data_IF_856615180970
#
_entry.id   IF_856615180970
#
_cell.length_a   1.000
_cell.length_b   1.000
_cell.length_c   1.000
_cell.angle_alpha   90.00
_cell.angle_beta   90.00
_cell.angle_gamma   90.00
#
_symmetry.space_group_name_H-M   'P 1'
#
loop_
_entity.id
_entity.type
_entity.pdbx_description
1 polymer ?
#
# COMPACT_ATOMS: atom_id res chain seq x y z
N UNK A 1 7.55 -24.56 -2.59
CA UNK A 1 7.55 -23.82 -1.15
C UNK A 1 8.16 -22.41 -1.22
N UNK A 2 7.15 -21.72 -1.68
CA UNK A 2 7.60 -19.94 -1.36
C UNK A 2 6.47 -19.12 -0.29
N UNK A 3 7.59 -18.41 0.45
CA UNK A 3 6.63 -18.12 1.75
C UNK A 3 5.36 -16.65 1.16
N UNK A 4 5.06 -17.34 1.56
CA UNK A 4 3.71 -16.61 1.45
C UNK A 4 3.21 -15.83 3.10
N UNK A 5 3.98 -14.71 2.99
CA UNK A 5 4.04 -13.45 4.06
C UNK A 5 3.60 -12.43 4.18
N UNK A 6 3.23 -12.12 4.03
CA UNK A 6 2.39 -10.68 4.25
C UNK A 6 3.07 -9.21 3.82
N UNK A 7 1.82 -8.64 2.98
CA UNK A 7 1.91 -6.99 3.33
C UNK A 7 0.90 -7.13 3.37
N UNK A 8 0.42 -6.53 4.36
CA UNK A 8 -0.87 -6.11 5.47
C UNK A 8 -0.41 -4.41 5.01
N UNK A 9 -1.46 -3.60 4.29
CA UNK A 9 -1.27 -2.15 4.81
C UNK A 9 -2.30 -2.24 5.94
N UNK A 10 -1.67 -1.27 6.83
CA UNK A 10 -2.15 -1.37 8.44
C UNK A 10 -2.60 0.14 8.40
N UNK A 11 -4.05 0.48 8.61
CA UNK A 11 -4.66 1.72 9.06
C UNK A 11 -4.23 2.29 10.17
N UNK A 12 -3.74 3.49 10.45
CA UNK A 12 -3.23 3.98 11.19
C UNK A 12 -3.97 4.91 12.45
N UNK A 13 -4.69 4.31 13.31
CA UNK A 13 -5.40 4.79 14.20
C UNK A 13 -4.60 5.90 15.50
N UNK A 14 -4.35 6.43 15.98
CA UNK A 14 -4.19 8.28 16.65
C UNK A 14 -4.55 8.03 17.87
N UNK A 15 -3.55 7.02 18.96
CA UNK A 15 -4.07 7.31 20.23
C UNK A 15 -3.21 8.37 21.37
N UNK A 16 -3.70 9.38 22.21
CA UNK A 16 -3.04 10.32 22.39
C UNK A 16 -2.64 9.35 23.92
N UNK A 17 -1.05 9.31 24.12
CA UNK A 17 -0.64 8.61 25.55
C UNK A 17 0.32 10.09 26.38
N UNK A 18 0.15 10.10 27.37
CA UNK A 18 0.55 10.62 28.91
C UNK A 18 1.52 10.74 28.48
N UNK A 19 3.13 11.67 28.75
CA UNK A 19 4.41 11.99 28.85
C UNK A 19 4.88 11.60 29.67
N UNK A 20 5.22 10.24 30.37
CA UNK A 20 5.75 10.10 31.19
C UNK A 20 7.19 10.21 30.97
N UNK A 21 8.30 10.52 31.76
CA UNK A 21 9.67 11.00 31.50
C UNK A 21 10.11 9.35 31.08
N UNK A 22 10.42 9.44 30.19
CA UNK A 22 10.98 7.93 29.76
C UNK A 22 12.45 7.75 28.98
N UNK A 23 13.38 7.59 29.00
CA UNK A 23 14.68 7.13 27.99
C UNK A 23 14.60 7.96 26.83
N UNK A 24 15.43 9.32 27.27
CA UNK A 24 15.61 10.38 25.52
C UNK A 24 16.07 9.46 24.51
N UNK A 25 17.05 8.39 25.63
CA UNK A 25 18.14 8.15 23.98
C UNK A 25 17.21 7.33 23.26
N UNK A 26 16.21 6.49 23.68
CA UNK A 26 15.62 5.40 23.01
C UNK A 26 14.52 6.42 21.75
N UNK A 27 13.91 7.54 22.31
CA UNK A 27 13.38 8.24 21.67
C UNK A 27 14.41 9.39 20.09
N UNK A 28 15.26 9.41 20.55
CA UNK A 28 15.77 9.66 19.31
C UNK A 28 16.20 9.22 17.97
N UNK A 29 16.80 7.99 18.84
CA UNK A 29 16.47 6.39 18.20
C UNK A 29 15.65 6.07 17.19
N UNK A 30 14.23 5.95 17.69
CA UNK A 30 13.31 5.65 16.87
C UNK A 30 12.78 7.14 16.01
N UNK A 31 13.01 8.16 15.92
CA UNK A 31 12.58 9.16 15.28
C UNK A 31 13.78 9.08 14.14
N UNK A 32 14.96 8.87 14.51
CA UNK A 32 15.54 8.82 13.31
C UNK A 32 15.48 7.47 12.42
N UNK A 33 15.35 6.03 12.62
CA UNK A 33 14.64 4.95 12.10
C UNK A 33 13.13 5.27 11.30
N UNK A 34 12.69 5.58 12.08
CA UNK A 34 11.13 6.52 11.05
C UNK A 34 11.63 7.41 10.01
N UNK A 35 12.38 8.58 10.45
CA UNK A 35 12.44 9.40 9.20
C UNK A 35 13.38 9.10 8.20
N UNK A 36 14.62 7.95 8.33
CA UNK A 36 15.24 6.89 7.51
C UNK A 36 14.32 5.77 6.59
N UNK A 37 13.02 5.19 7.30
CA UNK A 37 12.34 4.76 6.39
C UNK A 37 11.53 5.77 5.40
N UNK A 38 10.95 6.64 5.91
CA UNK A 38 10.08 7.55 5.21
C UNK A 38 11.04 7.74 4.19
N UNK A 39 12.37 8.51 4.06
CA UNK A 39 13.06 8.89 2.80
C UNK A 39 13.45 7.63 1.82
N UNK A 40 13.59 6.31 2.80
CA UNK A 40 13.63 5.24 1.18
C UNK A 40 12.52 5.00 0.46
N UNK A 41 11.06 4.80 1.91
CA UNK A 41 9.91 4.19 1.30
C UNK A 41 9.88 5.57 0.24
N UNK A 42 9.78 6.66 0.27
CA UNK A 42 9.28 7.75 -0.57
C UNK A 42 10.21 7.84 -2.06
N UNK A 43 11.65 8.01 -1.63
CA UNK A 43 12.22 7.54 -3.10
C UNK A 43 12.03 6.33 -3.62
N UNK A 44 12.13 4.91 -3.14
CA UNK A 44 11.43 3.72 -3.62
C UNK A 44 9.99 3.91 -4.64
N UNK A 45 9.33 4.66 -3.90
CA UNK A 45 7.76 5.16 -4.77
C UNK A 45 8.08 5.92 -5.94
N UNK A 46 8.66 6.99 -5.62
CA UNK A 46 8.99 7.83 -6.98
C UNK A 46 9.77 6.80 -7.89
N UNK A 47 10.81 6.13 -7.74
CA UNK A 47 11.46 4.78 -8.63
C UNK A 47 10.28 3.99 -9.27
N UNK A 48 9.17 3.30 -8.34
CA UNK A 48 8.20 2.97 -8.84
C UNK A 48 7.35 3.32 -9.69
N UNK A 49 6.99 4.40 -9.52
CA UNK A 49 6.23 5.35 -10.62
C UNK A 49 7.07 5.74 -11.85
N UNK A 50 8.39 5.75 -12.00
CA UNK A 50 8.98 6.19 -13.18
C UNK A 50 9.29 4.54 -13.76
N UNK A 51 9.41 3.70 -13.10
CA UNK A 51 9.00 2.17 -13.76
C UNK A 51 7.74 2.06 -13.97
N UNK A 52 6.70 2.23 -13.39
CA UNK A 52 5.56 2.18 -14.32
C UNK A 52 5.22 3.16 -15.25
N UNK A 53 6.12 4.09 -15.93
CA UNK A 53 6.19 4.64 -17.12
C UNK A 53 6.71 3.90 -18.19
N UNK A 54 7.07 3.28 -17.80
CA UNK A 54 7.81 1.65 -19.12
C UNK A 54 6.57 1.42 -19.52
N UNK A 55 6.83 1.31 -20.86
CA UNK A 55 5.77 0.82 -22.10
C UNK A 55 5.39 -0.24 -21.64
N UNK A 56 6.42 -1.32 -21.52
CA UNK A 56 5.74 -3.26 -21.09
C UNK A 56 5.28 -3.16 -19.22
N UNK A 57 6.08 -2.89 -18.71
CA UNK A 57 5.66 -2.25 -17.66
C UNK A 57 4.37 -1.93 -16.97
N UNK A 58 3.74 -0.76 -17.75
CA UNK A 58 2.48 0.22 -17.84
C UNK A 58 1.41 -0.87 -18.39
N UNK A 59 1.92 -1.79 -19.71
CA UNK A 59 0.89 -2.68 -19.86
C UNK A 59 0.20 -3.78 -19.26
N UNK A 60 1.80 -4.71 -19.06
CA UNK A 60 1.32 -5.74 -17.49
C UNK A 60 0.71 -5.27 -16.81
N UNK A 61 0.69 -4.46 -15.94
CA UNK A 61 0.33 -3.34 -14.89
C UNK A 61 -1.42 -3.16 -15.39
N UNK A 62 -1.95 -2.85 -16.72
CA UNK A 62 -2.84 -2.39 -17.07
C UNK A 62 -3.69 -3.77 -17.52
N UNK A 63 -3.39 -5.15 -17.55
CA UNK A 63 -3.49 -6.01 -18.31
C UNK A 63 -4.04 -6.98 -16.97
N UNK A 64 -3.23 -7.24 -15.73
CA UNK A 64 -3.09 -7.53 -14.73
C UNK A 64 -4.48 -7.16 -13.84
N UNK A 65 -4.58 -5.64 -13.65
CA UNK A 65 -5.58 -4.67 -13.21
C UNK A 65 -7.06 -5.68 -13.74
N UNK A 66 -6.98 -5.45 -15.22
CA UNK A 66 -8.43 -5.68 -15.76
C UNK A 66 -8.67 -7.66 -15.33
N UNK A 67 -7.58 -7.91 -15.84
CA UNK A 67 -7.74 -9.47 -15.49
C UNK A 67 -8.30 -9.50 -13.87
N UNK A 68 -8.13 -8.85 -13.08
CA UNK A 68 -8.42 -9.44 -11.43
C UNK A 68 -9.30 -8.51 -10.94
N UNK A 69 -9.76 -7.37 -11.91
CA UNK A 69 -11.34 -7.07 -12.11
C UNK A 69 -12.32 -7.86 -12.63
N UNK A 70 -12.28 -8.51 -13.75
CA UNK A 70 -12.90 -9.57 -14.14
C UNK A 70 -13.16 -10.54 -13.29
N UNK A 71 -12.03 -11.42 -12.66
CA UNK A 71 -12.10 -12.47 -11.82
C UNK A 71 -12.83 -12.10 -10.39
N UNK A 72 -12.86 -10.89 -9.83
CA UNK A 72 -13.46 -10.36 -8.82
C UNK A 72 -15.22 -9.76 -8.80
N UNK A 73 -15.11 -9.54 -10.17
CA UNK A 73 -16.62 -9.16 -10.60
C UNK A 73 -17.40 -10.58 -11.12
N UNK A 74 -16.88 -11.98 -11.70
CA UNK A 74 -17.25 -13.12 -12.08
C UNK A 74 -17.67 -13.53 -10.17
N UNK A 75 -16.90 -13.21 -9.25
CA UNK A 75 -17.20 -14.22 -7.98
C UNK A 75 -18.30 -13.08 -7.57
N UNK A 76 -18.12 -12.54 -7.47
CA UNK A 76 -19.35 -11.23 -6.69
C UNK A 76 -19.41 -10.11 -7.75
N UNK A 77 -20.37 -10.25 -8.39
CA UNK A 77 -21.80 -9.02 -9.14
C UNK A 77 -21.22 -8.15 -8.60
N UNK A 78 -21.87 -7.84 -7.06
CA UNK A 78 -21.48 -6.77 -6.73
C UNK A 78 -20.50 -5.61 -6.27
N UNK A 79 -19.24 -6.25 -6.55
CA UNK A 79 -18.07 -5.76 -7.00
C UNK A 79 -18.03 -4.45 -7.37
N UNK A 80 -18.53 -4.65 -8.80
CA UNK A 80 -18.51 -3.72 -9.67
C UNK A 80 -19.22 -2.47 -9.37
N UNK A 81 -20.33 -2.29 -8.89
CA UNK A 81 -21.14 -1.48 -8.12
C UNK A 81 -20.27 -0.71 -6.87
N UNK A 82 -19.19 -1.66 -6.49
CA UNK A 82 -17.96 -1.18 -4.92
C UNK A 82 -17.25 -0.20 -5.89
N UNK A 83 -16.47 -0.83 -6.89
CA UNK A 83 -15.58 -0.23 -8.11
C UNK A 83 -15.82 1.47 -8.28
N UNK A 84 -17.46 1.22 -8.99
CA UNK A 84 -17.49 2.61 -9.59
C UNK A 84 -18.19 3.43 -8.80
N UNK A 85 -18.25 3.09 -7.30
CA UNK A 85 -18.64 4.04 -6.18
C UNK A 85 -17.28 4.69 -5.77
N UNK A 86 -16.56 3.84 -5.51
CA UNK A 86 -15.04 4.13 -5.25
C UNK A 86 -14.78 5.29 -6.13
N UNK A 87 -14.73 5.43 -7.56
CA UNK A 87 -14.30 6.41 -8.30
C UNK A 87 -15.43 7.50 -8.64
N UNK A 88 -16.62 7.16 -8.14
CA UNK A 88 -17.57 8.31 -7.87
C UNK A 88 -16.95 9.25 -6.72
N UNK A 89 -16.78 8.38 -5.67
CA UNK A 89 -16.36 9.27 -4.25
C UNK A 89 -15.12 10.05 -4.51
N UNK A 90 -14.10 9.56 -5.12
CA UNK A 90 -12.76 10.40 -5.69
C UNK A 90 -12.96 11.50 -6.03
N UNK A 91 -14.02 11.38 -7.14
CA UNK A 91 -14.72 12.85 -8.15
C UNK A 91 -15.11 13.48 -7.32
N UNK A 92 -16.13 13.56 -6.07
CA UNK A 92 -16.90 13.95 -5.23
C UNK A 92 -15.73 15.12 -4.14
N UNK A 93 -15.07 13.76 -3.83
CA UNK A 93 -13.77 14.10 -2.90
C UNK A 93 -13.30 15.83 -3.24
N UNK A 94 -12.89 15.25 -4.39
CA UNK A 94 -11.97 16.98 -5.09
C UNK A 94 -12.93 18.30 -5.14
N UNK A 95 -14.36 17.91 -5.46
CA UNK A 95 -15.19 18.75 -5.34
C UNK A 95 -15.79 19.29 -3.71
N UNK A 96 -15.68 18.34 -2.86
CA UNK A 96 -15.90 19.09 -1.46
C UNK A 96 -14.62 19.48 -1.15
N UNK A 97 -13.10 19.23 -1.04
CA UNK A 97 -12.14 19.77 -0.72
C UNK A 97 -12.59 20.87 -1.93
N UNK A 98 -12.18 21.56 -2.73
CA UNK A 98 -12.45 22.76 -3.45
C UNK A 98 -13.30 24.42 -2.92
N UNK A 99 -14.74 23.27 -2.40
CA UNK A 99 -15.50 23.98 -1.83
C UNK A 99 -15.14 24.42 -0.38
N UNK A 100 -14.61 23.69 0.28
CA UNK A 100 -14.47 23.26 1.85
C UNK A 100 -15.64 23.15 2.30
N UNK A 101 -16.58 21.50 1.56
CA UNK A 101 -17.34 21.13 2.48
C UNK A 101 -17.10 20.00 3.11
N UNK A 102 -15.76 20.25 4.60
CA UNK A 102 -15.65 19.69 5.51
C UNK A 102 -16.39 18.22 5.93
N UNK A 103 -17.64 18.76 5.94
CA UNK A 103 -18.95 17.29 6.15
C UNK A 103 -18.77 16.46 4.91
N UNK A 104 -19.12 17.03 3.91
CA UNK A 104 -19.28 15.97 3.05
C UNK A 104 -17.86 15.27 2.73
N UNK A 105 -16.65 15.86 2.82
CA UNK A 105 -15.15 15.00 2.71
C UNK A 105 -14.83 13.94 3.70
N UNK A 106 -15.63 14.61 4.96
CA UNK A 106 -15.47 13.41 6.12
C UNK A 106 -15.89 12.19 5.45
N UNK A 107 -17.50 12.74 5.13
CA UNK A 107 -18.40 11.43 5.15
C UNK A 107 -17.61 10.04 3.58
N UNK A 108 -17.36 10.94 2.73
CA UNK A 108 -16.86 10.67 1.40
C UNK A 108 -15.56 9.83 2.02
N UNK A 109 -14.76 10.35 3.08
CA UNK A 109 -13.48 9.69 3.54
C UNK A 109 -14.05 8.77 3.90
N UNK A 110 -15.21 8.41 5.22
CA UNK A 110 -15.12 6.90 5.57
C UNK A 110 -15.77 5.97 4.79
N UNK A 111 -16.27 6.55 3.82
CA UNK A 111 -17.29 5.75 2.41
C UNK A 111 -16.43 4.63 2.04
N UNK A 112 -15.16 5.48 1.43
CA UNK A 112 -14.33 5.27 0.59
C UNK A 112 -13.43 4.35 1.12
N UNK A 113 -13.14 4.82 2.51
CA UNK A 113 -12.20 3.39 3.58
C UNK A 113 -13.20 2.24 3.45
N UNK A 114 -14.39 1.79 4.16
CA UNK A 114 -15.14 0.98 4.10
C UNK A 114 -15.29 0.10 2.87
N UNK A 115 -15.35 0.96 1.51
CA UNK A 115 -15.18 0.15 0.31
C UNK A 115 -13.81 -0.47 -0.23
N UNK A 116 -12.81 0.37 0.12
CA UNK A 116 -11.72 -0.18 -0.03
C UNK A 116 -10.99 -1.38 1.07
N UNK A 117 -11.85 -1.41 2.12
CA UNK A 117 -11.31 -2.60 2.91
C UNK A 117 -11.79 -3.71 2.39
N UNK A 118 -13.53 -3.59 1.87
CA UNK A 118 -13.99 -4.71 1.33
C UNK A 118 -13.19 -5.58 0.08
N UNK A 119 -13.01 -4.22 -0.88
CA UNK A 119 -12.15 -4.63 -2.25
C UNK A 119 -10.89 -5.52 -1.95
N UNK A 120 -10.12 -4.88 -1.17
CA UNK A 120 -8.80 -5.20 -0.50
C UNK A 120 -9.28 -6.78 -0.47
N UNK A 121 -10.12 -7.32 0.60
CA UNK A 121 -10.46 -8.50 1.23
C UNK A 121 -10.84 -9.52 -0.44
N UNK A 122 -11.86 -9.13 -1.44
CA UNK A 122 -12.26 -9.91 -2.01
C UNK A 122 -10.97 -10.20 -3.35
N UNK A 123 -10.03 -8.54 -3.46
CA UNK A 123 -8.53 -9.17 -4.37
C UNK A 123 -7.96 -10.35 -3.78
N UNK A 124 -7.75 -10.08 -2.45
CA UNK A 124 -6.82 -10.90 -1.50
C UNK A 124 -7.14 -12.47 -1.83
N UNK A 125 -8.49 -12.73 -1.80
CA UNK A 125 -9.38 -14.16 -1.76
C UNK A 125 -9.31 -14.75 -3.55
N UNK A 126 -9.31 -13.84 -4.12
CA UNK A 126 -9.14 -13.84 -5.52
C UNK A 126 -7.91 -14.63 -6.04
N UNK A 127 -6.44 -13.78 -5.65
CA UNK A 127 -5.46 -14.05 -5.30
C UNK A 127 -5.13 -15.37 -4.90
N UNK A 128 -5.68 -15.55 -3.88
CA UNK A 128 -5.44 -17.00 -2.83
C UNK A 128 -6.11 -18.15 -3.88
N UNK A 129 -7.11 -18.00 -4.80
CA UNK A 129 -7.91 -19.01 -5.14
C UNK A 129 -7.69 -19.18 -6.51
N UNK A 130 -7.18 -18.17 -7.26
CA UNK A 130 -6.70 -18.16 -9.15
C UNK A 130 -5.15 -18.02 -9.12
N UNK A 131 -4.99 -19.44 -9.46
CA UNK A 131 -2.97 -19.64 -9.54
C UNK A 131 -2.59 -18.81 -10.33
N UNK A 132 -3.54 -19.25 -11.61
CA UNK A 132 -2.64 -17.92 -13.09
C UNK A 132 -2.75 -16.41 -12.89
N UNK A 133 -3.87 -15.78 -12.38
CA UNK A 133 -3.89 -14.89 -11.74
C UNK A 133 -2.40 -14.15 -10.42
N UNK A 134 -2.63 -14.90 -9.69
CA UNK A 134 -1.62 -15.05 -8.78
C UNK A 134 -0.10 -14.98 -9.20
N UNK A 135 0.34 -15.83 -10.29
CA UNK A 135 1.18 -15.69 -11.78
C UNK A 135 1.87 -14.81 -11.79
N UNK A 136 0.55 -14.32 -12.84
CA UNK A 136 0.59 -13.19 -13.47
C UNK A 136 0.87 -11.80 -12.01
N UNK A 137 0.35 -11.60 -11.25
CA UNK A 137 0.94 -10.53 -10.13
C UNK A 137 2.27 -10.65 -9.93
N UNK A 138 3.23 -12.10 -9.50
CA UNK A 138 4.42 -12.50 -9.02
C UNK A 138 5.66 -11.66 -10.42
N UNK A 139 4.23 -11.83 -12.07
CA UNK A 139 5.54 -11.72 -12.80
C UNK A 139 5.74 -10.13 -12.97
N UNK A 140 4.48 -9.07 -12.91
CA UNK A 140 4.51 -7.92 -12.98
C UNK A 140 5.28 -7.91 -11.77
N UNK A 141 5.22 -8.12 -10.84
CA UNK A 141 6.32 -7.68 -9.22
C UNK A 141 7.41 -7.15 -10.04
N UNK A 142 8.32 -8.70 -10.30
CA UNK A 142 9.51 -9.13 -10.73
C UNK A 142 9.47 -8.01 -11.93
N UNK A 143 9.08 -7.94 -13.25
CA UNK A 143 9.05 -6.68 -14.23
C UNK A 143 9.34 -5.08 -13.74
N UNK A 144 8.46 -5.10 -13.07
CA UNK A 144 8.45 -3.84 -11.70
C UNK A 144 9.92 -3.53 -11.22
N UNK A 145 10.12 -4.26 -10.68
CA UNK A 145 11.50 -4.73 -9.67
C UNK A 145 12.69 -4.22 -10.67
N UNK A 146 12.85 -5.29 -11.39
CA UNK A 146 13.88 -4.95 -12.49
C UNK A 146 13.31 -3.76 -12.93
N UNK A 147 12.66 -3.07 -13.67
CA UNK A 147 12.92 -1.59 -14.09
C UNK A 147 12.88 -1.10 -13.34
N UNK A 148 12.54 -1.11 -11.80
CA UNK A 148 13.58 -0.08 -10.75
C UNK A 148 14.67 -0.02 -10.77
N UNK A 149 15.73 -1.13 -10.74
CA UNK A 149 17.01 -1.57 -11.32
C UNK A 149 17.48 -0.70 -11.93
N UNK A 150 16.90 -1.00 -13.18
CA UNK A 150 17.64 -0.28 -14.70
C UNK A 150 17.54 1.40 -14.13
N UNK A 151 16.56 1.80 -13.48
CA UNK A 151 16.62 3.12 -13.68
C UNK A 151 17.55 3.49 -12.12
N UNK A 152 17.61 2.60 -11.38
CA UNK A 152 18.43 3.37 -10.22
C UNK A 152 19.19 1.70 -9.31
N UNK A 153 20.53 1.27 -9.71
CA UNK A 153 20.76 0.66 -9.31
C UNK A 153 21.00 0.35 -7.72
N UNK A 154 20.81 1.02 -7.16
CA UNK A 154 20.96 1.25 -5.47
C UNK A 154 19.37 -0.15 -4.65
N UNK A 155 18.57 0.16 -5.73
CA UNK A 155 17.24 -0.45 -5.16
C UNK A 155 17.58 -1.75 -4.48
N UNK A 156 18.34 -2.49 -5.15
CA UNK A 156 18.41 -3.97 -4.32
C UNK A 156 18.53 -3.47 -2.32
N UNK A 157 19.83 -3.06 -2.36
CA UNK A 157 20.04 -1.87 -1.42
C UNK A 157 19.29 -1.29 -0.58
N UNK A 158 18.52 -0.30 -1.12
CA UNK A 158 17.25 0.22 -0.86
C UNK A 158 16.01 -0.43 -0.12
N UNK A 159 15.89 -1.56 -0.81
CA UNK A 159 14.37 -2.50 -0.16
C UNK A 159 15.20 -3.28 1.18
N UNK A 160 16.81 -3.30 0.76
CA UNK A 160 16.90 -4.91 2.17
C UNK A 160 17.10 -3.78 3.33
N UNK A 161 17.21 -2.85 3.51
CA UNK A 161 17.77 -1.52 4.14
C UNK A 161 15.87 -0.85 4.66
N UNK A 162 15.17 -0.79 3.76
CA UNK A 162 13.24 -0.96 4.29
C UNK A 162 13.23 -1.90 5.05
N UNK A 163 13.81 -3.00 4.64
CA UNK A 163 13.12 -4.27 5.91
C UNK A 163 13.52 -4.35 6.78
N UNK A 164 15.12 -3.79 6.83
CA UNK A 164 15.69 -4.18 8.51
C UNK A 164 15.21 -3.05 8.99
N UNK A 165 14.76 -2.22 8.61
CA UNK A 165 14.02 -0.82 9.38
C UNK A 165 12.68 -1.30 9.59
N UNK A 166 11.95 -2.05 9.41
CA UNK A 166 10.67 -2.46 9.61
C UNK A 166 10.84 -3.15 10.65
N UNK A 167 11.64 -4.37 10.77
CA UNK A 167 11.66 -5.06 11.60
C UNK A 167 12.41 -4.33 13.03
N UNK A 168 13.54 -3.57 12.91
CA UNK A 168 13.64 -2.47 13.89
C UNK A 168 12.22 -1.67 14.44
N UNK A 169 11.79 -1.74 13.87
CA UNK A 169 10.46 -0.40 14.20
C UNK A 169 8.80 -1.59 14.92
N UNK A 170 8.97 -2.72 14.42
CA UNK A 170 8.08 -3.90 15.03
C UNK A 170 9.12 -4.16 16.72
N UNK A 171 10.06 -4.11 16.54
CA UNK A 171 10.94 -4.57 17.97
C UNK A 171 10.53 -3.65 19.27
N UNK A 172 10.63 -2.08 18.53
CA UNK A 172 10.61 -0.71 19.32
C UNK A 172 9.07 -0.58 19.99
N UNK A 173 8.08 -1.82 18.99
CA UNK A 173 6.66 -1.72 19.41
C UNK A 173 6.32 -2.82 20.55
N UNK A 174 6.85 -3.71 20.42
CA UNK A 174 7.32 -4.96 21.01
C UNK A 174 7.39 -4.38 22.44
N UNK A 175 8.29 -3.85 22.54
CA UNK A 175 8.93 -3.48 24.08
C UNK A 175 7.86 -2.52 25.19
N UNK A 176 7.06 -2.20 24.68
CA UNK A 176 5.70 -1.12 24.94
C UNK A 176 4.73 -2.29 25.63
N UNK A 177 5.01 -3.34 25.75
CA UNK A 177 3.64 -4.44 26.07
C UNK A 177 4.29 -4.89 27.56
N UNK A 178 5.27 -4.52 27.86
CA UNK A 178 5.74 -5.43 29.49
C UNK A 178 5.79 -4.55 30.31
#
# INVERSE_FOLDING_TARGET
MFNLKAVKFLFVLLLTIPLSAQDTTSQEEREKIIEEYKQISSRLMELQKQALSDLNVSKQAENFSQNLEKAMVREDSTVLNKINRREEIISKFEEADKTGNQTEAYNLQQEFQEITEELMVHQKNILESDEELRKEGEALEDSLYEKMKDIDPEVPKLVARLETLNNQIQNLEGDKKL
#
